data_IF_999543247361
#
_entry.id   IF_999543247361
#
_cell.length_a   1.000
_cell.length_b   1.000
_cell.length_c   1.000
_cell.angle_alpha   90.00
_cell.angle_beta   90.00
_cell.angle_gamma   90.00
#
_symmetry.space_group_name_H-M   'P 1'
#
loop_
_entity.id
_entity.type
_entity.pdbx_description
1 polymer ?
#
# COMPACT_ATOMS: atom_id res chain seq x y z
N UNK A 1 -4.09 3.60 -13.96
CA UNK A 1 -4.63 4.77 -13.19
C UNK A 1 -5.43 5.00 -12.64
N UNK A 2 -7.16 4.69 -13.08
CA UNK A 2 -8.14 4.74 -11.77
C UNK A 2 -7.82 3.52 -10.84
N UNK A 3 -7.54 2.92 -10.72
CA UNK A 3 -7.21 1.81 -9.60
C UNK A 3 -6.08 1.97 -8.93
N UNK A 4 -4.80 2.51 -9.24
CA UNK A 4 -3.91 3.37 -7.96
C UNK A 4 -4.48 4.57 -7.32
N UNK A 5 -4.82 5.37 -7.98
CA UNK A 5 -5.95 6.05 -7.34
C UNK A 5 -6.53 6.32 -6.20
N UNK A 6 -7.48 4.86 -6.65
CA UNK A 6 -8.27 4.03 -5.53
C UNK A 6 -7.51 3.57 -4.54
N UNK A 7 -6.54 2.49 -5.26
CA UNK A 7 -5.71 1.68 -3.74
C UNK A 7 -5.36 2.91 -3.14
N UNK A 8 -4.58 4.23 -2.94
CA UNK A 8 -4.48 5.34 -2.34
C UNK A 8 -5.51 6.05 -1.00
N UNK A 9 -6.66 5.99 -1.82
CA UNK A 9 -7.87 6.66 -1.41
C UNK A 9 -7.73 5.58 -0.14
N UNK A 10 -8.21 4.45 -0.51
CA UNK A 10 -8.30 3.35 0.33
C UNK A 10 -7.84 3.31 1.44
N UNK A 11 -6.45 3.40 1.43
CA UNK A 11 -5.12 3.11 2.30
C UNK A 11 -4.71 4.29 3.27
N UNK A 12 -5.26 5.40 2.66
CA UNK A 12 -5.50 6.49 3.94
C UNK A 12 -6.45 6.53 4.36
N UNK A 13 -7.82 5.33 3.96
CA UNK A 13 -9.09 5.47 4.76
C UNK A 13 -9.04 4.63 5.89
N UNK A 14 -8.10 3.44 5.63
CA UNK A 14 -7.90 2.15 6.62
C UNK A 14 -6.72 2.70 7.48
N UNK A 15 -5.17 3.42 7.18
CA UNK A 15 -4.53 3.29 7.87
C UNK A 15 -4.53 3.56 9.34
N UNK A 16 -5.85 3.74 10.20
CA UNK A 16 -5.88 4.04 11.57
C UNK A 16 -5.59 2.72 12.04
N UNK A 17 -6.23 1.21 11.44
CA UNK A 17 -5.66 0.19 11.51
C UNK A 17 -4.73 -1.21 10.77
N UNK A 18 -4.02 -1.27 11.94
CA UNK A 18 -2.68 -1.98 11.21
C UNK A 18 -2.91 -3.01 10.16
N UNK A 19 -4.07 -4.17 10.73
CA UNK A 19 -4.69 -4.88 10.33
C UNK A 19 -5.57 -4.96 9.01
N UNK A 20 -6.10 -4.05 9.02
CA UNK A 20 -7.02 -3.13 8.13
C UNK A 20 -6.05 -2.65 6.49
N UNK A 21 -5.24 -2.29 7.35
CA UNK A 21 -3.99 -1.26 6.26
C UNK A 21 -3.52 -2.66 5.64
N UNK A 22 -3.00 -3.76 6.50
CA UNK A 22 -1.89 -4.51 5.73
C UNK A 22 -3.08 -5.22 4.44
N UNK A 23 -4.34 -5.66 5.25
CA UNK A 23 -5.36 -6.27 4.27
C UNK A 23 -5.32 -5.63 2.76
N UNK A 24 -5.60 -4.51 2.68
CA UNK A 24 -6.09 -3.85 1.74
C UNK A 24 -4.73 -3.20 0.60
N UNK A 25 -3.98 -2.96 1.67
CA UNK A 25 -2.42 -2.95 1.02
C UNK A 25 -1.89 -4.22 0.67
N UNK A 26 -2.08 -5.23 0.77
CA UNK A 26 -1.87 -6.96 -0.05
C UNK A 26 -2.73 -6.79 -0.92
N UNK A 27 -4.54 -6.48 -1.13
CA UNK A 27 -5.30 -6.61 -2.48
C UNK A 27 -4.58 -5.42 -3.25
N UNK A 28 -4.58 -4.26 -2.98
CA UNK A 28 -3.81 -2.98 -4.13
C UNK A 28 -2.60 -4.01 -4.63
N UNK A 29 -1.82 -4.53 -3.85
CA UNK A 29 -0.34 -5.08 -4.63
C UNK A 29 -1.09 -5.91 -5.86
N UNK A 30 -1.94 -6.86 -5.63
CA UNK A 30 -2.10 -8.08 -6.17
C UNK A 30 -3.20 -7.27 -7.15
N UNK A 31 -3.43 -5.98 -7.81
CA UNK A 31 -4.88 -5.28 -8.35
C UNK A 31 -3.90 -4.57 -9.05
N UNK A 32 -3.12 -3.87 -9.05
CA UNK A 32 -2.26 -2.94 -9.54
C UNK A 32 -1.29 -3.99 -10.69
N UNK A 33 -0.58 -3.50 -11.92
CA UNK A 33 0.30 -3.73 -12.65
C UNK A 33 1.44 -3.57 -11.94
N UNK A 34 2.74 -3.82 -12.45
CA UNK A 34 4.35 -3.80 -11.97
C UNK A 34 4.35 -2.02 -11.61
N UNK A 35 4.18 -1.49 -13.08
CA UNK A 35 4.63 0.34 -12.99
C UNK A 35 3.69 0.76 -12.10
N UNK A 36 2.26 0.70 -12.22
CA UNK A 36 1.24 1.26 -10.29
C UNK A 36 2.00 0.80 -9.13
N UNK A 37 2.43 -0.90 -8.61
CA UNK A 37 3.18 -1.38 -7.97
C UNK A 37 4.10 -0.12 -7.81
N UNK A 38 5.54 -0.09 -8.17
CA UNK A 38 6.36 0.32 -7.95
C UNK A 38 5.84 2.39 -7.71
N UNK A 39 4.97 2.63 -8.22
CA UNK A 39 4.20 3.81 -7.53
C UNK A 39 3.87 3.53 -6.44
N UNK A 40 2.90 2.61 -6.33
CA UNK A 40 2.18 2.44 -5.00
C UNK A 40 3.28 2.69 -3.72
N UNK A 41 4.31 1.72 -4.10
CA UNK A 41 5.68 1.46 -3.14
C UNK A 41 6.00 2.63 -2.74
N UNK A 42 6.85 3.38 -3.29
CA UNK A 42 7.34 4.99 -3.21
C UNK A 42 6.50 5.55 -2.34
N UNK A 43 4.80 5.92 -2.47
CA UNK A 43 3.86 6.54 -2.25
C UNK A 43 3.79 6.03 -0.55
N UNK A 44 3.78 4.80 -0.35
CA UNK A 44 3.74 4.01 0.96
C UNK A 44 4.44 4.32 1.68
N UNK A 45 5.53 3.84 2.04
CA UNK A 45 6.95 4.73 2.05
C UNK A 45 6.96 5.82 2.51
N UNK A 46 6.68 7.26 1.75
CA UNK A 46 7.00 8.25 2.19
C UNK A 46 5.67 8.98 2.94
N UNK A 47 4.62 8.13 3.16
CA UNK A 47 3.06 8.20 3.73
C UNK A 47 3.16 7.78 4.89
N UNK A 48 3.78 6.31 4.95
CA UNK A 48 2.86 5.76 6.00
C UNK A 48 4.41 4.61 6.75
N UNK A 49 5.68 5.31 6.46
CA UNK A 49 6.75 4.47 7.05
C UNK A 49 7.17 4.85 8.56
N UNK A 50 6.04 5.45 8.87
CA UNK A 50 6.17 5.94 10.59
C UNK A 50 5.50 5.23 11.60
N UNK A 51 4.35 4.48 10.50
CA UNK A 51 3.47 3.72 11.83
C UNK A 51 3.53 2.53 11.21
N UNK A 52 3.93 2.05 9.65
CA UNK A 52 3.55 0.68 9.10
C UNK A 52 4.66 0.00 8.35
N UNK A 53 6.29 0.99 9.31
CA UNK A 53 7.08 0.47 8.50
C UNK A 53 7.42 -1.22 8.46
N UNK A 54 7.00 -1.96 9.17
CA UNK A 54 7.02 -3.45 9.33
C UNK A 54 6.04 -3.91 8.34
N UNK A 55 4.85 -3.42 8.32
CA UNK A 55 3.84 -4.04 7.08
C UNK A 55 4.51 -3.64 6.08
N UNK A 56 5.20 -2.67 5.58
CA UNK A 56 5.57 -2.22 4.13
C UNK A 56 6.69 -2.89 3.76
N UNK A 57 8.04 -3.35 4.85
CA UNK A 57 8.47 -4.43 4.37
C UNK A 57 8.08 -5.43 4.14
N UNK A 58 7.16 -6.31 5.08
CA UNK A 58 6.72 -7.72 4.59
C UNK A 58 5.36 -7.53 3.44
N UNK A 59 5.18 -6.31 2.68
CA UNK A 59 4.44 -6.66 1.71
C UNK A 59 5.23 -6.44 0.84
N UNK A 60 6.22 -5.66 0.70
CA UNK A 60 7.07 -5.37 -0.61
C UNK A 60 8.15 -5.89 -0.86
N UNK A 61 8.36 -6.46 0.22
CA UNK A 61 9.91 -7.37 0.14
C UNK A 61 9.97 -8.87 -0.78
N UNK A 62 8.40 -9.05 -1.66
CA UNK A 62 8.40 -9.77 -2.39
C UNK A 62 7.38 -9.51 -3.59
N UNK A 63 7.45 -8.34 -3.85
CA UNK A 63 6.38 -7.60 -4.86
C UNK A 63 7.48 -7.44 -6.28
#
# INVERSE_FOLDING_TARGET
MKMLSYAKHILTRVSFDARLFEKELRKAIKMLIAEEVQELKNWCYANFSREHEAILNRCFVRA
#
